data_IF_629340590771
#
_entry.id   IF_629340590771
#
_cell.length_a   1.000
_cell.length_b   1.000
_cell.length_c   1.000
_cell.angle_alpha   90.00
_cell.angle_beta   90.00
_cell.angle_gamma   90.00
#
_symmetry.space_group_name_H-M   'P 1'
#
loop_
_entity.id
_entity.type
_entity.pdbx_description
1 polymer ?
#
# COMPACT_ATOMS: atom_id res chain seq x y z
N UNK A 1 -15.98 73.40 79.24
CA UNK A 1 -15.70 71.55 78.94
C UNK A 1 -16.31 71.60 77.45
N UNK A 2 -15.84 71.19 75.82
CA UNK A 2 -15.82 71.22 74.79
C UNK A 2 -15.42 69.76 74.56
N UNK A 3 -16.32 68.79 74.17
CA UNK A 3 -16.41 68.14 73.49
C UNK A 3 -17.01 67.36 72.01
N UNK A 4 -15.52 67.78 71.14
CA UNK A 4 -15.84 67.34 69.41
C UNK A 4 -16.71 66.63 69.30
N UNK A 5 -17.18 67.18 68.00
CA UNK A 5 -18.17 66.40 66.95
C UNK A 5 -17.75 64.78 66.59
N UNK A 6 -18.87 63.86 66.23
CA UNK A 6 -18.29 62.75 65.54
C UNK A 6 -18.13 62.85 64.22
N UNK A 7 -17.28 63.48 62.88
CA UNK A 7 -17.30 63.74 61.44
C UNK A 7 -16.49 62.61 60.57
N UNK A 8 -15.61 62.13 61.97
CA UNK A 8 -14.75 61.40 61.05
C UNK A 8 -15.18 60.16 60.38
N UNK A 9 -16.20 59.16 60.93
CA UNK A 9 -16.64 57.96 60.74
C UNK A 9 -16.93 57.23 59.34
N UNK A 10 -17.41 58.83 58.93
CA UNK A 10 -18.79 58.42 57.84
C UNK A 10 -18.17 58.70 56.56
N UNK A 11 -17.08 58.93 56.07
CA UNK A 11 -16.22 59.48 54.46
C UNK A 11 -15.60 58.33 54.09
N UNK A 12 -14.89 57.45 55.04
CA UNK A 12 -14.97 56.11 53.86
C UNK A 12 -16.25 55.71 52.98
N UNK A 13 -16.66 56.77 52.42
CA UNK A 13 -17.76 56.54 51.49
C UNK A 13 -17.30 55.03 50.60
N UNK A 14 -18.46 54.49 50.11
CA UNK A 14 -18.37 53.97 49.33
C UNK A 14 -17.71 54.17 47.82
N UNK A 15 -17.04 55.65 47.93
CA UNK A 15 -16.59 56.19 46.39
C UNK A 15 -14.69 55.62 46.56
N UNK A 16 -14.87 55.12 47.73
CA UNK A 16 -13.03 54.74 47.56
C UNK A 16 -12.89 53.19 47.21
N UNK A 17 -14.10 52.20 47.51
CA UNK A 17 -14.18 50.83 47.12
C UNK A 17 -14.22 50.56 45.85
N UNK A 18 -15.48 51.53 44.57
CA UNK A 18 -15.58 51.68 43.56
C UNK A 18 -14.24 51.45 42.37
N UNK A 19 -13.13 52.43 42.81
CA UNK A 19 -12.13 52.30 42.08
C UNK A 19 -11.13 50.62 42.15
N UNK A 20 -11.06 50.30 43.62
CA UNK A 20 -10.32 49.15 44.06
C UNK A 20 -11.20 47.89 43.61
N UNK A 21 -12.67 47.98 43.14
CA UNK A 21 -14.02 46.87 42.21
C UNK A 21 -13.32 47.58 40.57
N UNK A 22 -13.05 48.26 40.52
CA UNK A 22 -12.84 48.52 38.98
C UNK A 22 -11.17 47.99 38.90
N UNK A 23 -10.24 47.73 39.57
CA UNK A 23 -8.93 47.45 39.46
C UNK A 23 -8.99 45.73 39.75
N UNK A 24 -10.40 44.82 40.43
CA UNK A 24 -10.29 43.85 40.27
C UNK A 24 -10.87 43.19 38.70
N UNK A 25 -9.84 42.90 38.14
CA UNK A 25 -10.06 42.16 36.49
C UNK A 25 -11.15 41.10 36.74
N UNK A 26 -11.57 41.24 35.86
CA UNK A 26 -13.06 39.95 36.03
C UNK A 26 -12.44 38.92 35.65
N UNK A 27 -13.03 37.68 36.90
CA UNK A 27 -12.22 36.42 36.81
C UNK A 27 -12.99 35.50 36.21
N UNK A 28 -13.00 36.40 34.26
CA UNK A 28 -13.03 35.82 33.09
C UNK A 28 -13.09 34.32 33.26
N UNK A 29 -13.89 33.01 33.16
CA UNK A 29 -13.55 31.78 32.92
C UNK A 29 -12.76 31.82 31.90
N UNK A 30 -11.66 30.53 31.95
CA UNK A 30 -10.94 30.12 30.98
C UNK A 30 -11.92 30.34 29.56
N UNK A 31 -11.09 30.66 28.41
CA UNK A 31 -11.83 30.93 26.98
C UNK A 31 -11.40 29.04 27.21
N UNK A 32 -13.25 28.66 26.15
CA UNK A 32 -12.91 26.73 26.26
C UNK A 32 -12.16 26.68 25.15
N UNK A 33 -11.21 25.74 25.55
CA UNK A 33 -10.36 25.25 24.47
C UNK A 33 -10.93 24.80 23.08
N UNK A 34 -10.00 25.62 22.57
CA UNK A 34 -10.08 25.63 21.16
C UNK A 34 -9.33 24.01 20.39
N UNK A 35 -10.21 23.18 19.65
CA UNK A 35 -9.82 22.13 19.57
C UNK A 35 -8.27 22.54 18.00
N UNK A 36 -8.30 23.76 17.60
CA UNK A 36 -7.66 24.21 16.51
C UNK A 36 -6.46 25.11 17.07
N UNK A 37 -4.98 25.59 16.50
CA UNK A 37 -4.70 24.40 16.02
C UNK A 37 -4.20 22.62 16.69
N UNK A 38 -4.92 21.85 15.65
CA UNK A 38 -4.17 20.33 16.43
C UNK A 38 -2.69 20.14 16.45
N UNK A 39 -2.09 19.98 17.93
CA UNK A 39 -0.90 19.84 18.37
C UNK A 39 -0.45 18.73 17.34
N UNK A 40 1.28 19.25 16.91
CA UNK A 40 1.60 18.62 15.67
C UNK A 40 1.80 16.66 15.92
N UNK A 41 1.36 16.15 17.45
CA UNK A 41 1.28 15.20 17.79
C UNK A 41 0.49 14.59 16.82
N UNK A 42 -1.10 15.23 16.52
CA UNK A 42 -2.24 14.41 16.01
C UNK A 42 -1.44 14.45 14.73
N UNK A 43 -0.91 15.05 13.85
CA UNK A 43 -0.41 14.94 12.37
C UNK A 43 0.21 14.04 12.17
N UNK A 44 0.83 13.66 13.79
CA UNK A 44 2.11 12.72 13.31
C UNK A 44 1.19 11.17 13.27
N UNK A 45 0.19 11.17 14.13
CA UNK A 45 -0.58 9.60 14.20
C UNK A 45 -1.37 9.65 12.81
N UNK A 46 -1.65 10.76 12.47
CA UNK A 46 -2.53 11.09 11.12
C UNK A 46 -1.87 10.28 10.02
N UNK A 47 -0.18 10.86 10.26
CA UNK A 47 0.51 10.15 9.26
C UNK A 47 0.94 8.93 9.16
N UNK A 48 1.30 8.76 10.45
CA UNK A 48 1.89 7.31 10.90
C UNK A 48 0.27 5.96 10.52
N UNK A 49 -1.02 6.43 10.56
CA UNK A 49 -2.31 5.65 9.75
C UNK A 49 -2.17 5.54 8.47
N UNK A 50 -2.14 6.78 7.55
CA UNK A 50 -1.92 6.80 6.51
C UNK A 50 -0.78 5.52 5.98
N UNK A 51 0.42 6.03 6.42
CA UNK A 51 1.37 5.23 6.52
C UNK A 51 0.67 3.41 6.30
N UNK A 52 0.70 3.25 7.64
CA UNK A 52 0.21 1.79 7.98
C UNK A 52 -0.77 1.45 7.22
N UNK A 53 -1.80 2.16 6.77
CA UNK A 53 -2.72 1.67 5.52
C UNK A 53 -2.23 1.83 4.45
N UNK A 54 -1.62 2.47 4.05
CA UNK A 54 -0.78 2.27 2.56
C UNK A 54 0.31 0.71 2.81
N UNK A 55 0.76 0.78 3.73
CA UNK A 55 1.47 -0.45 3.82
C UNK A 55 1.18 -1.77 4.30
N UNK A 56 -0.43 -1.69 4.59
CA UNK A 56 -1.15 -3.20 4.48
C UNK A 56 -1.73 -3.23 3.33
N UNK A 57 -2.14 -2.00 2.93
CA UNK A 57 -2.69 -1.81 1.44
C UNK A 57 -1.78 -2.67 0.21
N UNK A 58 -0.49 -2.30 0.61
CA UNK A 58 0.61 -2.93 -0.34
C UNK A 58 0.41 -4.33 -0.47
N UNK A 59 1.06 -5.01 0.85
CA UNK A 59 1.25 -5.64 0.96
C UNK A 59 0.07 -6.96 0.88
N UNK A 60 -1.19 -6.75 1.11
CA UNK A 60 -1.87 -7.47 0.40
C UNK A 60 -2.37 -7.34 -0.43
N UNK A 61 -1.87 -6.48 -1.31
CA UNK A 61 -2.09 -6.20 -3.07
C UNK A 61 -1.01 -7.53 -3.53
N UNK A 62 0.04 -7.23 -2.92
CA UNK A 62 1.31 -8.21 -3.40
C UNK A 62 0.69 -9.50 -3.03
N UNK A 63 0.06 -10.08 -1.59
CA UNK A 63 -0.07 -11.27 -1.39
C UNK A 63 -1.27 -11.80 -2.30
N UNK A 64 -2.33 -11.07 -2.84
CA UNK A 64 -3.37 -11.60 -3.50
C UNK A 64 -2.64 -11.69 -5.16
N UNK A 65 -1.55 -10.95 -5.93
CA UNK A 65 -1.23 -11.07 -7.15
C UNK A 65 -0.39 -12.49 -7.09
N UNK A 66 0.89 -13.10 -6.02
CA UNK A 66 1.01 -14.35 -5.61
C UNK A 66 0.29 -15.49 -5.81
N UNK A 67 -1.02 -15.40 -5.22
CA UNK A 67 -2.12 -16.38 -5.18
C UNK A 67 -2.76 -16.19 -5.99
N UNK A 68 -2.95 -15.51 -6.88
CA UNK A 68 -3.83 -15.72 -7.96
C UNK A 68 -2.78 -16.41 -9.56
N UNK A 69 -1.40 -15.88 -9.31
CA UNK A 69 -0.47 -16.78 -10.08
C UNK A 69 -0.32 -18.00 -9.59
N UNK A 70 0.10 -18.37 -8.60
CA UNK A 70 -0.05 -19.48 -8.05
C UNK A 70 -1.18 -20.64 -8.74
N UNK A 71 -2.03 -19.91 -8.58
CA UNK A 71 -4.04 -20.73 -9.18
C UNK A 71 -3.52 -20.83 -10.31
N UNK A 72 -3.56 -19.96 -11.19
CA UNK A 72 -3.12 -19.99 -12.60
C UNK A 72 -2.47 -21.15 -12.93
N UNK A 73 -1.22 -21.36 -12.34
CA UNK A 73 -0.04 -22.59 -13.01
C UNK A 73 -1.00 -23.75 -12.32
N UNK A 74 -1.15 -24.41 -11.31
CA UNK A 74 -1.81 -25.41 -10.91
C UNK A 74 -3.14 -25.63 -11.88
N UNK A 75 -3.98 -24.61 -12.40
CA UNK A 75 -4.54 -25.06 -13.44
C UNK A 75 -4.09 -25.39 -14.49
N UNK A 76 -3.44 -24.45 -15.27
CA UNK A 76 -2.62 -25.08 -16.40
C UNK A 76 -1.72 -26.80 -15.95
N UNK A 77 -1.35 -26.91 -14.87
CA UNK A 77 -0.58 -28.21 -14.16
C UNK A 77 -1.96 -29.29 -14.95
N UNK A 78 -3.22 -29.00 -14.35
CA UNK A 78 -4.01 -29.74 -15.07
C UNK A 78 -5.07 -30.11 -15.78
N UNK A 79 -4.18 -28.87 -16.98
CA UNK A 79 -4.81 -28.50 -18.21
C UNK A 79 -4.84 -30.05 -19.06
N UNK A 80 -5.69 -30.33 -20.45
CA UNK A 80 -5.97 -30.91 -21.21
C UNK A 80 -4.12 -30.95 -21.76
N UNK A 81 -3.61 -29.99 -21.67
CA UNK A 81 -2.95 -29.69 -22.94
C UNK A 81 -1.68 -28.79 -21.81
N UNK A 82 -1.16 -29.18 -20.92
CA UNK A 82 -0.14 -28.45 -20.14
C UNK A 82 0.80 -27.35 -20.91
N UNK A 83 1.23 -28.37 -22.06
CA UNK A 83 2.56 -27.32 -22.71
C UNK A 83 1.76 -26.25 -23.35
N UNK A 84 0.62 -26.04 -23.93
CA UNK A 84 -0.01 -24.94 -24.66
C UNK A 84 -0.35 -23.89 -23.89
N UNK A 85 -1.07 -24.31 -22.64
CA UNK A 85 -1.39 -23.77 -21.27
C UNK A 85 -0.17 -22.94 -20.60
N UNK A 86 0.61 -23.68 -20.49
CA UNK A 86 1.89 -23.09 -20.33
C UNK A 86 2.69 -21.61 -20.98
N UNK A 87 2.26 -21.97 -21.89
CA UNK A 87 2.70 -20.98 -23.33
C UNK A 87 2.06 -19.59 -23.27
N UNK A 88 0.48 -20.05 -23.15
CA UNK A 88 -0.21 -18.96 -22.87
C UNK A 88 -0.44 -17.98 -21.72
N UNK A 89 -0.17 -19.05 -20.50
CA UNK A 89 0.08 -18.22 -19.37
C UNK A 89 1.29 -17.66 -19.04
N UNK A 90 2.32 -17.92 -19.39
CA UNK A 90 3.70 -17.15 -19.36
C UNK A 90 3.52 -15.84 -20.79
N UNK A 91 3.07 -16.10 -21.48
CA UNK A 91 2.78 -14.92 -22.76
C UNK A 91 1.23 -14.03 -22.26
N UNK A 92 0.72 -14.12 -21.51
CA UNK A 92 -0.36 -13.34 -20.64
C UNK A 92 0.47 -12.86 -19.50
N UNK A 93 1.36 -13.39 -18.79
CA UNK A 93 1.54 -12.72 -17.95
C UNK A 93 2.75 -11.04 -18.22
N UNK A 94 3.48 -11.46 -19.19
CA UNK A 94 4.60 -10.58 -20.19
C UNK A 94 3.80 -9.65 -20.80
N UNK A 95 2.69 -9.47 -21.01
CA UNK A 95 1.98 -8.71 -21.65
C UNK A 95 0.80 -7.52 -20.40
N UNK A 96 0.56 -8.25 -19.46
CA UNK A 96 -0.68 -7.49 -18.36
C UNK A 96 0.88 -7.18 -16.84
N UNK A 97 1.71 -7.78 -17.09
CA UNK A 97 3.07 -6.88 -16.29
C UNK A 97 3.91 -6.62 -16.72
N UNK A 98 4.62 -6.70 -17.75
CA UNK A 98 5.89 -6.54 -18.12
C UNK A 98 5.49 -5.66 -19.48
N UNK A 99 4.50 -5.48 -19.75
CA UNK A 99 4.12 -4.43 -21.19
C UNK A 99 4.27 -4.71 -22.29
N UNK A 100 4.38 -6.06 -22.55
CA UNK A 100 4.88 -6.79 -23.47
C UNK A 100 3.59 -6.75 -24.96
N UNK A 101 4.06 -6.92 -26.16
CA UNK A 101 3.45 -6.07 -27.20
C UNK A 101 2.13 -7.38 -27.21
N UNK A 102 0.78 -6.76 -27.46
CA UNK A 102 0.24 -8.19 -27.35
C UNK A 102 0.14 -8.84 -28.64
N UNK A 103 0.79 -8.43 -29.89
CA UNK A 103 0.92 -9.53 -31.03
C UNK A 103 2.77 -10.04 -30.71
N UNK A 104 3.43 -10.18 -29.57
CA UNK A 104 4.51 -11.00 -29.36
C UNK A 104 4.55 -12.10 -30.12
N UNK A 105 5.29 -12.28 -30.76
CA UNK A 105 5.46 -13.75 -31.59
C UNK A 105 6.31 -14.71 -30.85
N UNK A 106 6.31 -16.41 -30.81
CA UNK A 106 7.09 -17.63 -29.95
C UNK A 106 8.28 -17.29 -29.91
N UNK A 107 8.75 -16.31 -30.66
CA UNK A 107 10.29 -16.41 -30.88
C UNK A 107 10.61 -15.05 -30.02
N UNK A 108 10.44 -14.39 -29.69
CA UNK A 108 9.70 -13.04 -28.99
C UNK A 108 9.87 -13.76 -27.06
N UNK A 109 9.09 -14.68 -27.25
CA UNK A 109 8.57 -14.96 -25.92
C UNK A 109 10.24 -15.98 -25.43
N UNK A 110 10.14 -16.82 -26.70
CA UNK A 110 11.43 -17.61 -26.43
C UNK A 110 12.63 -16.77 -25.41
N UNK A 111 12.60 -15.92 -26.52
CA UNK A 111 13.93 -14.95 -26.01
C UNK A 111 13.69 -14.54 -25.13
N UNK A 112 12.62 -13.97 -24.10
CA UNK A 112 12.65 -13.51 -22.94
C UNK A 112 12.83 -14.52 -21.85
N UNK A 113 12.12 -15.31 -22.53
CA UNK A 113 12.37 -17.04 -21.42
C UNK A 113 14.08 -17.37 -21.63
N UNK A 114 14.90 -16.90 -22.37
CA UNK A 114 16.13 -17.71 -21.94
C UNK A 114 16.88 -16.15 -21.49
N UNK A 115 16.46 -15.54 -21.63
CA UNK A 115 16.76 -14.14 -21.03
C UNK A 115 16.82 -14.12 -19.43
N UNK A 116 15.91 -15.05 -19.04
CA UNK A 116 16.02 -14.96 -17.67
C UNK A 116 16.01 -16.66 -16.95
N UNK A 117 16.26 -17.17 -18.36
CA UNK A 117 16.73 -18.81 -17.68
C UNK A 117 17.97 -18.83 -17.51
N UNK A 118 18.57 -17.81 -18.54
CA UNK A 118 20.33 -18.36 -18.87
C UNK A 118 20.28 -19.62 -20.54
N UNK A 119 18.81 -20.09 -20.48
CA UNK A 119 19.22 -21.24 -21.63
C UNK A 119 17.67 -21.58 -22.55
N UNK A 120 18.05 -21.98 -23.02
CA UNK A 120 17.15 -21.96 -23.83
C UNK A 120 16.13 -23.15 -23.75
N UNK A 121 14.90 -23.82 -22.52
CA UNK A 121 14.20 -24.89 -22.16
C UNK A 121 13.60 -25.68 -23.31
N UNK A 122 14.02 -26.96 -23.17
CA UNK A 122 13.38 -28.02 -24.08
C UNK A 122 11.61 -27.87 -24.13
N UNK A 123 11.43 -28.40 -23.27
CA UNK A 123 10.00 -28.14 -22.90
C UNK A 123 8.83 -26.52 -23.90
N UNK A 124 9.96 -25.58 -24.05
CA UNK A 124 9.16 -24.36 -25.23
C UNK A 124 8.83 -24.14 -26.06
N UNK A 125 9.42 -25.20 -27.15
CA UNK A 125 8.98 -25.66 -28.17
C UNK A 125 8.72 -26.66 -28.67
N UNK A 126 8.02 -27.44 -27.68
CA UNK A 126 8.12 -28.90 -27.34
C UNK A 126 6.53 -29.26 -28.40
N UNK A 127 5.62 -28.05 -28.19
CA UNK A 127 4.01 -28.49 -28.57
C UNK A 127 4.02 -27.85 -30.30
N UNK A 128 5.64 -27.79 -31.02
CA UNK A 128 5.61 -27.12 -32.11
C UNK A 128 6.21 -28.11 -32.77
N UNK A 129 6.77 -28.76 -32.26
CA UNK A 129 7.28 -30.23 -32.99
C UNK A 129 6.12 -31.01 -33.67
N UNK A 130 6.13 -31.46 -34.60
CA UNK A 130 5.05 -31.72 -35.69
C UNK A 130 4.81 -33.54 -35.64
N UNK A 131 6.06 -34.53 -34.74
CA UNK A 131 6.25 -35.52 -34.54
C UNK A 131 5.27 -35.98 -33.29
N UNK A 132 4.08 -36.20 -33.31
CA UNK A 132 3.23 -37.15 -32.07
C UNK A 132 3.62 -37.95 -31.36
N UNK A 133 4.69 -38.96 -31.93
CA UNK A 133 5.59 -39.52 -31.18
C UNK A 133 6.29 -38.88 -29.88
N UNK A 134 7.21 -38.31 -30.62
CA UNK A 134 8.28 -37.81 -29.21
C UNK A 134 7.92 -36.24 -28.35
N UNK A 135 6.90 -35.99 -28.31
CA UNK A 135 5.86 -34.93 -27.82
C UNK A 135 5.53 -35.54 -26.26
N UNK A 136 5.18 -37.37 -26.16
CA UNK A 136 4.91 -37.27 -25.25
C UNK A 136 5.67 -37.78 -23.67
N UNK A 137 7.35 -37.49 -24.05
CA UNK A 137 8.21 -38.10 -22.82
C UNK A 137 8.59 -36.37 -22.46
N UNK A 138 8.08 -35.26 -23.28
CA UNK A 138 8.90 -33.93 -23.05
C UNK A 138 7.98 -33.22 -21.64
N UNK A 139 7.92 -33.59 -20.53
CA UNK A 139 7.18 -32.85 -19.20
C UNK A 139 7.45 -31.17 -19.26
N UNK A 140 6.98 -30.54 -19.33
CA UNK A 140 6.69 -29.47 -18.84
C UNK A 140 7.77 -28.94 -17.25
N UNK A 141 8.85 -28.48 -16.92
CA UNK A 141 9.23 -28.15 -16.08
C UNK A 141 8.60 -27.27 -14.91
N UNK A 142 7.60 -27.73 -14.69
CA UNK A 142 7.25 -26.26 -13.57
C UNK A 142 7.44 -25.76 -12.71
N UNK A 143 8.47 -26.15 -12.09
CA UNK A 143 9.86 -25.32 -11.49
C UNK A 143 10.33 -23.94 -11.99
N UNK A 144 10.55 -24.15 -13.25
CA UNK A 144 10.75 -23.27 -14.00
C UNK A 144 9.97 -22.24 -14.28
N UNK A 145 9.15 -22.31 -14.66
CA UNK A 145 7.66 -21.78 -14.74
C UNK A 145 7.59 -20.85 -13.35
N UNK A 146 7.16 -21.54 -12.47
CA UNK A 146 7.62 -20.43 -10.93
C UNK A 146 8.47 -19.87 -11.01
N UNK A 147 9.62 -19.96 -11.05
CA UNK A 147 11.11 -19.29 -11.01
C UNK A 147 10.53 -17.95 -12.17
N UNK A 148 10.08 -18.10 -13.84
CA UNK A 148 9.75 -17.41 -14.27
C UNK A 148 8.90 -16.09 -13.72
N UNK A 149 7.94 -16.68 -13.66
CA UNK A 149 6.57 -15.72 -13.36
C UNK A 149 7.15 -15.18 -11.26
N UNK A 150 8.12 -15.67 -10.92
CA UNK A 150 8.55 -14.91 -9.17
C UNK A 150 9.58 -14.28 -9.79
N UNK A 151 10.40 -14.24 -10.80
CA UNK A 151 11.05 -13.26 -11.66
C UNK A 151 10.45 -12.54 -11.87
N UNK A 152 9.58 -12.41 -12.69
CA UNK A 152 8.72 -11.31 -13.27
C UNK A 152 8.09 -10.69 -12.56
N UNK A 153 7.47 -10.93 -11.61
CA UNK A 153 6.85 -10.43 -10.67
C UNK A 153 7.58 -9.24 -10.03
N UNK A 154 8.76 -9.82 -9.47
CA UNK A 154 9.61 -8.59 -9.13
C UNK A 154 9.96 -7.58 -10.08
N UNK A 155 10.17 -8.17 -10.94
CA UNK A 155 10.34 -7.16 -12.01
C UNK A 155 9.12 -6.36 -12.29
N UNK A 156 7.90 -6.85 -12.74
CA UNK A 156 7.17 -5.51 -12.34
C UNK A 156 6.42 -5.28 -11.08
N UNK A 157 7.15 -5.25 -9.68
CA UNK A 157 6.95 -4.52 -9.08
C UNK A 157 6.24 -5.22 -8.13
N UNK A 158 5.65 -6.31 -8.49
CA UNK A 158 4.15 -6.87 -8.23
C UNK A 158 4.38 -8.10 -6.67
#
# INVERSE_FOLDING_TARGET
MASVTPYLASQMSSASIQPLLAQLQPNIAPTAPSIWPLAIGYWLVLLGFCALSFFIGYLYYRGRHARYWKKQIKLAQQSANPLTRSHELLRSFLIMHLNADKSMNEQQLAQRIEQTLGYAPEWLNAHYRADGESNSDIKVNWQEIDKLINRWQREAGV
#
